data_IF_791131229147
#
_entry.id   IF_791131229147
#
_cell.length_a   1.000
_cell.length_b   1.000
_cell.length_c   1.000
_cell.angle_alpha   90.00
_cell.angle_beta   90.00
_cell.angle_gamma   90.00
#
_symmetry.space_group_name_H-M   'P 1'
#
loop_
_entity.id
_entity.type
_entity.pdbx_description
1 polymer ?
#
# COMPACT_ATOMS: atom_id res chain seq x y z
N UNK A 1 33.28 0.29 -15.71
CA UNK A 1 32.18 -0.84 -15.39
C UNK A 1 31.20 -0.35 -14.94
N UNK A 2 30.04 -0.17 -14.88
CA UNK A 2 29.36 0.72 -14.25
C UNK A 2 27.88 -0.77 -14.07
N UNK A 3 28.44 -1.14 -12.94
CA UNK A 3 27.41 -2.46 -12.09
C UNK A 3 25.91 -1.84 -12.00
N UNK A 4 24.83 -2.56 -12.50
CA UNK A 4 23.76 -1.86 -12.00
C UNK A 4 23.75 -1.91 -10.78
N UNK A 5 22.80 -0.51 -10.59
CA UNK A 5 22.91 -0.30 -9.05
C UNK A 5 22.15 -1.11 -8.14
N UNK A 6 22.79 -1.96 -7.13
CA UNK A 6 21.67 -2.87 -6.78
C UNK A 6 20.65 -2.45 -5.90
N UNK A 7 19.65 -3.44 -5.92
CA UNK A 7 18.28 -3.36 -4.83
C UNK A 7 18.16 -2.73 -4.25
N UNK A 8 19.33 -2.46 -3.33
CA UNK A 8 19.41 -1.10 -2.00
C UNK A 8 19.61 0.20 -2.89
N UNK A 9 20.17 0.59 -3.91
CA UNK A 9 20.16 1.63 -4.64
C UNK A 9 19.31 3.18 -4.69
N UNK A 10 17.78 2.71 -4.75
CA UNK A 10 16.72 3.71 -4.70
C UNK A 10 15.68 3.08 -3.63
N UNK A 11 16.15 2.60 -2.08
CA UNK A 11 15.44 2.92 -1.09
C UNK A 11 14.02 3.79 -1.64
N UNK A 12 14.52 4.96 -1.25
CA UNK A 12 13.59 6.12 -1.42
C UNK A 12 12.46 5.72 -2.34
N UNK A 13 13.09 6.03 -3.90
CA UNK A 13 11.88 5.29 -5.25
C UNK A 13 10.98 3.84 -4.80
N UNK A 14 11.89 3.13 -4.03
CA UNK A 14 11.04 1.86 -4.00
C UNK A 14 9.48 2.37 -2.82
N UNK A 15 10.08 2.68 -2.08
CA UNK A 15 9.00 3.37 -0.81
C UNK A 15 8.12 4.17 -2.03
N UNK A 16 8.28 5.13 -2.43
CA UNK A 16 7.30 6.18 -3.31
C UNK A 16 6.48 5.29 -3.88
N UNK A 17 7.20 4.31 -4.71
CA UNK A 17 6.37 3.40 -5.60
C UNK A 17 5.21 2.25 -5.26
N UNK A 18 6.06 1.99 -4.04
CA UNK A 18 4.53 1.12 -3.22
C UNK A 18 3.83 1.40 -3.06
N UNK A 19 3.67 2.95 -2.52
CA UNK A 19 2.59 3.78 -2.20
C UNK A 19 1.90 4.15 -3.62
N UNK A 20 2.52 4.71 -5.05
CA UNK A 20 2.10 5.72 -6.21
C UNK A 20 1.84 4.56 -6.73
N UNK A 21 2.48 3.52 -7.23
CA UNK A 21 2.38 2.83 -8.17
C UNK A 21 0.41 1.78 -8.52
N UNK A 22 -0.06 2.08 -8.83
CA UNK A 22 -1.65 1.73 -9.03
C UNK A 22 -1.47 0.18 -7.97
N UNK A 23 -2.27 0.74 -6.73
CA UNK A 23 -2.91 -0.24 -5.40
C UNK A 23 -3.61 -0.97 -5.93
N UNK A 24 -3.71 -1.94 -5.33
CA UNK A 24 -2.15 -2.67 -4.67
C UNK A 24 -1.10 -3.60 -5.31
N UNK A 25 -1.23 -3.27 -6.56
CA UNK A 25 -0.23 -4.09 -8.09
C UNK A 25 1.41 -3.36 -7.38
N UNK A 26 1.32 -1.87 -7.12
CA UNK A 26 2.87 -1.19 -6.73
C UNK A 26 3.33 -1.66 -5.21
N UNK A 27 2.34 -1.82 -4.66
CA UNK A 27 3.02 -2.31 -2.80
C UNK A 27 3.66 -3.61 -3.17
N UNK A 28 3.00 -4.67 -4.18
CA UNK A 28 2.99 -5.99 -3.99
C UNK A 28 4.55 -6.20 -4.75
N UNK A 29 4.46 -5.37 -6.15
CA UNK A 29 5.85 -5.47 -6.63
C UNK A 29 6.97 -5.45 -5.69
N UNK A 30 6.66 -4.04 -4.97
CA UNK A 30 8.28 -3.24 -4.30
C UNK A 30 8.16 -4.25 -3.09
N UNK A 31 7.21 -5.11 -2.53
CA UNK A 31 7.25 -6.14 -1.33
C UNK A 31 8.58 -7.31 -1.73
N UNK A 32 8.45 -7.64 -3.44
CA UNK A 32 9.54 -8.39 -3.90
C UNK A 32 10.21 -7.88 -3.92
N UNK A 33 10.68 -6.56 -4.73
CA UNK A 33 11.53 -6.01 -5.40
C UNK A 33 12.49 -6.19 -4.29
N UNK A 34 11.94 -4.98 -3.29
CA UNK A 34 12.88 -4.46 -1.77
C UNK A 34 12.59 -5.84 -0.64
N UNK A 35 13.06 -7.13 -1.42
CA UNK A 35 12.67 -7.78 -0.14
C UNK A 35 14.05 -8.06 0.53
N UNK A 36 15.26 -7.20 0.13
CA UNK A 36 16.30 -7.49 1.00
C UNK A 36 16.85 -6.65 1.67
N UNK A 37 16.12 -5.39 1.70
CA UNK A 37 15.93 -3.66 2.51
C UNK A 37 14.72 -4.00 3.34
N UNK A 38 15.03 -4.33 4.33
CA UNK A 38 14.30 -4.32 5.83
C UNK A 38 13.09 -3.20 5.71
N UNK A 39 13.50 -1.86 5.79
CA UNK A 39 12.41 -0.85 5.67
C UNK A 39 11.61 -1.14 4.10
N UNK A 40 12.13 -0.93 2.95
CA UNK A 40 11.49 -1.19 1.75
C UNK A 40 10.60 -2.13 1.87
N UNK A 41 10.88 -3.26 2.41
CA UNK A 41 9.92 -4.51 2.65
C UNK A 41 8.65 -3.78 3.85
N UNK A 42 9.65 -3.19 5.20
CA UNK A 42 8.34 -2.88 5.62
C UNK A 42 7.28 -1.73 5.54
N UNK A 43 8.15 -1.21 4.39
CA UNK A 43 6.93 -0.07 3.87
C UNK A 43 5.58 -0.18 3.04
N UNK A 44 6.61 -1.78 2.30
CA UNK A 44 5.69 -2.35 0.70
C UNK A 44 4.47 -3.46 1.79
N UNK A 45 4.66 -3.94 2.70
CA UNK A 45 4.02 -4.74 3.32
C UNK A 45 3.35 -3.78 3.81
N UNK A 46 3.72 -2.34 4.73
CA UNK A 46 2.27 -1.62 5.13
C UNK A 46 1.51 -1.14 4.46
N UNK A 47 1.35 -0.64 3.13
CA UNK A 47 1.28 -0.63 1.93
C UNK A 47 0.50 -1.49 1.45
N UNK A 48 0.92 -2.79 1.40
CA UNK A 48 -0.06 -3.86 0.72
C UNK A 48 -1.35 -4.36 1.70
N UNK A 49 -0.96 -4.33 2.89
CA UNK A 49 -1.89 -4.07 4.12
C UNK A 49 -3.14 -3.64 3.65
N UNK A 50 -2.84 -2.27 3.64
CA UNK A 50 -3.90 -0.98 2.99
C UNK A 50 -4.66 -0.85 2.03
N UNK A 51 -3.82 -1.26 0.82
CA UNK A 51 -4.18 -1.22 -0.39
C UNK A 51 -4.76 -2.36 -0.74
N UNK A 52 -4.79 -3.72 -0.08
CA UNK A 52 -5.52 -4.92 -0.03
C UNK A 52 -6.48 -4.82 0.59
N UNK A 53 -6.83 -4.17 2.07
CA UNK A 53 -7.97 -3.94 2.83
C UNK A 53 -8.83 -3.13 1.77
N UNK A 54 -8.19 -1.81 1.40
CA UNK A 54 -9.16 -0.88 0.58
C UNK A 54 -9.64 -1.68 -0.64
N UNK A 55 -8.79 -2.36 -1.33
CA UNK A 55 -9.70 -3.40 -2.64
C UNK A 55 -10.38 -4.40 -1.96
N UNK A 56 -10.47 -5.04 -0.65
CA UNK A 56 -11.44 -5.93 -0.08
C UNK A 56 -12.75 -4.77 0.51
N UNK A 57 -12.64 -3.89 0.94
CA UNK A 57 -14.06 -3.22 1.16
C UNK A 57 -14.84 -2.80 -0.40
N UNK A 58 -13.86 -2.15 -1.44
CA UNK A 58 -14.33 -1.85 -2.82
C UNK A 58 -15.43 -3.06 -3.36
N UNK A 59 -14.98 -3.83 -3.30
CA UNK A 59 -15.21 -5.48 -3.39
C UNK A 59 -16.94 -5.83 -2.61
N UNK A 60 -16.35 -5.69 -1.61
CA UNK A 60 -17.44 -5.79 -0.79
C UNK A 60 -18.90 -4.77 -0.86
N UNK A 61 -18.54 -3.32 -1.20
CA UNK A 61 -19.50 -2.63 -1.87
C UNK A 61 -20.10 -2.48 -2.90
N UNK A 62 -19.16 -3.58 -4.04
CA UNK A 62 -19.82 -4.06 -5.09
C UNK A 62 -21.03 -4.84 -5.12
N UNK A 63 -20.57 -5.94 -4.18
CA UNK A 63 -21.17 -7.30 -3.98
C UNK A 63 -22.94 -6.62 -3.15
N UNK A 64 -22.74 -5.49 -2.16
CA UNK A 64 -23.86 -4.57 -1.59
C UNK A 64 -24.59 -3.67 -2.82
N UNK A 65 -24.13 -3.69 -3.32
CA UNK A 65 -24.86 -2.53 -4.83
C UNK A 65 -25.34 -3.54 -5.52
N UNK A 66 -25.06 -4.88 -5.85
CA UNK A 66 -26.16 -5.73 -6.80
C UNK A 66 -27.08 -6.63 -5.68
N UNK A 67 -26.84 -6.56 -4.90
CA UNK A 67 -27.95 -7.12 -3.74
C UNK A 67 -28.72 -6.32 -3.16
N UNK A 68 -28.70 -5.38 -3.83
CA UNK A 68 -29.86 -3.90 -3.42
C UNK A 68 -30.07 -3.85 -4.62
N UNK A 69 -29.89 -4.10 -5.23
CA UNK A 69 -30.44 -3.86 -6.61
C UNK A 69 -30.04 -1.75 -7.19
N UNK A 70 -28.95 -1.84 -6.47
CA UNK A 70 -28.29 -0.41 -6.97
C UNK A 70 -28.62 0.97 -5.57
N UNK A 71 -29.75 0.33 -4.71
CA UNK A 71 -30.22 1.26 -3.67
C UNK A 71 -29.07 1.80 -3.37
N UNK A 72 -27.72 1.02 -2.90
CA UNK A 72 -26.41 1.75 -2.02
C UNK A 72 -25.12 1.73 -3.07
N UNK A 73 -25.75 1.42 -3.82
CA UNK A 73 -24.46 2.04 -5.34
C UNK A 73 -23.88 3.48 -4.83
N UNK A 74 -24.31 4.38 -3.98
CA UNK A 74 -23.94 6.08 -3.63
C UNK A 74 -22.77 6.00 -2.92
N UNK A 75 -22.27 4.33 -2.39
CA UNK A 75 -21.24 4.28 -1.16
C UNK A 75 -20.00 3.82 -1.82
N UNK A 76 -20.33 3.70 -3.32
CA UNK A 76 -18.82 3.65 -4.14
C UNK A 76 -18.52 5.06 -4.49
N UNK A 77 -18.62 5.76 -5.15
CA UNK A 77 -17.94 7.52 -4.87
C UNK A 77 -17.67 7.94 -3.38
N UNK A 78 -18.52 7.69 -2.72
CA UNK A 78 -18.12 8.07 -1.09
C UNK A 78 -16.63 7.66 -0.87
N UNK A 79 -16.82 6.00 -1.30
CA UNK A 79 -15.10 4.82 -0.79
C UNK A 79 -14.47 5.95 -1.26
N UNK A 80 -14.50 6.08 -2.79
CA UNK A 80 -13.73 6.64 -3.37
C UNK A 80 -12.71 7.64 -2.76
N UNK A 81 -13.76 8.83 -2.48
CA UNK A 81 -13.34 9.48 -1.67
C UNK A 81 -12.19 9.52 -0.36
N UNK A 82 -12.71 8.63 0.55
CA UNK A 82 -12.16 8.01 1.42
C UNK A 82 -10.55 7.59 0.91
N UNK A 83 -11.14 6.27 -0.17
CA UNK A 83 -9.98 6.27 -0.66
C UNK A 83 -8.97 6.73 -1.20
N UNK A 84 -9.31 8.12 -1.63
CA UNK A 84 -8.06 8.57 -2.33
C UNK A 84 -7.67 9.85 -1.19
N UNK A 85 -7.75 10.25 -0.43
CA UNK A 85 -7.21 10.67 1.00
C UNK A 85 -6.63 9.60 1.19
N UNK A 86 -6.88 8.36 1.60
CA UNK A 86 -5.62 7.65 2.07
C UNK A 86 -4.65 7.77 1.23
N UNK A 87 -4.51 6.82 0.17
CA UNK A 87 -3.63 6.86 -0.91
C UNK A 87 -2.74 8.23 -0.92
N UNK A 88 -3.23 9.04 -0.87
CA UNK A 88 -3.05 10.55 -0.79
C UNK A 88 -1.88 10.93 0.60
N UNK A 89 -2.31 10.41 1.62
CA UNK A 89 -1.65 10.82 2.94
C UNK A 89 -0.17 9.73 2.82
N UNK A 90 -0.52 8.12 2.21
CA UNK A 90 0.44 7.42 2.01
C UNK A 90 1.40 8.10 1.27
N UNK A 91 0.94 7.96 0.11
CA UNK A 91 1.86 9.25 -0.79
C UNK A 91 3.12 9.75 -0.02
N UNK A 92 2.48 10.61 0.17
CA UNK A 92 3.04 12.19 0.95
C UNK A 92 4.22 11.95 2.11
N UNK A 93 3.46 10.25 3.26
CA UNK A 93 4.40 9.98 3.70
C UNK A 93 5.87 9.46 3.41
N UNK A 94 5.50 8.69 2.09
CA UNK A 94 6.60 7.97 1.45
C UNK A 94 7.49 8.67 0.73
N UNK A 95 6.89 10.22 0.06
CA UNK A 95 7.48 11.38 -0.45
C UNK A 95 8.74 12.06 0.49
N UNK A 96 8.39 12.01 1.98
CA UNK A 96 8.95 12.51 2.94
C UNK A 96 9.90 11.19 4.08
N UNK A 97 9.53 10.06 3.80
CA UNK A 97 10.46 9.26 4.19
C UNK A 97 11.70 9.10 3.75
N UNK A 98 12.03 9.46 2.78
CA UNK A 98 14.01 9.23 2.49
C UNK A 98 14.22 7.83 2.52
N UNK A 99 13.05 6.94 2.38
CA UNK A 99 13.16 5.71 2.18
C UNK A 99 13.41 4.79 3.76
N UNK A 100 12.89 5.66 4.58
CA UNK A 100 13.24 5.36 5.82
C UNK A 100 11.95 4.70 6.42
N UNK A 101 11.67 4.07 7.49
CA UNK A 101 10.36 3.03 7.53
C UNK A 101 9.41 3.88 8.22
N UNK A 102 7.96 3.66 7.20
CA UNK A 102 7.17 4.79 7.62
C UNK A 102 6.04 3.82 8.75
N UNK A 103 5.16 5.06 9.43
CA UNK A 103 4.14 4.05 10.17
C UNK A 103 2.83 5.41 9.31
N UNK A 104 1.96 4.55 8.75
CA UNK A 104 0.96 5.25 8.43
C UNK A 104 0.36 6.13 9.67
N UNK A 105 -0.31 7.31 9.58
CA UNK A 105 -1.10 8.18 10.82
C UNK A 105 -2.41 7.27 10.88
N UNK A 106 -3.12 7.32 12.30
CA UNK A 106 -4.45 6.62 13.17
C UNK A 106 -4.41 5.39 12.55
N UNK A 107 -4.19 4.87 10.94
CA UNK A 107 -4.14 3.10 10.81
C UNK A 107 -2.99 2.45 10.83
N UNK A 108 -1.86 3.42 11.20
CA UNK A 108 -0.49 2.51 11.71
C UNK A 108 -0.60 1.58 12.80
N UNK A 109 -0.90 1.72 14.05
CA UNK A 109 -1.08 0.88 14.99
C UNK A 109 -2.14 -0.74 14.91
N UNK A 110 -2.77 -0.26 14.01
CA UNK A 110 -3.91 -1.82 13.22
C UNK A 110 -3.34 -2.15 12.41
N UNK A 111 -2.90 -1.60 11.43
CA UNK A 111 -1.70 -2.32 10.54
C UNK A 111 -0.82 -3.05 10.63
N UNK A 112 0.22 -2.69 11.45
CA UNK A 112 1.70 -2.87 12.20
C UNK A 112 1.47 -4.49 12.82
N UNK A 113 -0.04 -4.91 13.12
CA UNK A 113 -0.17 -6.75 13.18
C UNK A 113 -0.27 -7.23 12.58
N UNK A 114 -0.41 -7.05 10.78
CA UNK A 114 -0.88 -7.39 10.10
C UNK A 114 1.06 -7.80 9.13
N UNK A 115 1.64 -6.64 8.95
CA UNK A 115 3.06 -6.56 8.47
C UNK A 115 3.83 -7.40 8.40
N UNK A 116 4.23 -8.38 9.63
CA UNK A 116 5.01 -9.14 9.77
C UNK A 116 4.61 -10.45 8.54
N UNK A 117 2.86 -10.56 8.62
CA UNK A 117 2.65 -11.55 7.56
C UNK A 117 2.26 -11.39 6.34
N UNK A 118 2.55 -10.17 5.94
CA UNK A 118 2.71 -9.75 4.80
C UNK A 118 4.53 -10.14 4.43
N UNK A 119 5.19 -9.53 5.29
CA UNK A 119 6.51 -9.76 4.73
C UNK A 119 6.93 -10.44 4.92
N UNK A 120 6.54 -12.30 5.27
CA UNK A 120 6.41 -13.38 5.01
C UNK A 120 6.35 -13.68 3.49
N UNK A 121 5.48 -12.97 2.81
CA UNK A 121 5.30 -13.94 1.08
C UNK A 121 6.38 -12.90 0.45
N UNK A 122 7.35 -12.41 0.59
CA UNK A 122 8.46 -12.13 0.11
C UNK A 122 10.25 -12.76 1.29
N UNK A 123 10.29 -14.15 0.45
CA UNK A 123 11.29 -14.72 1.33
C UNK A 123 12.66 -14.42 0.11
#
# INVERSE_FOLDING_TARGET
MGGAPGVGANKNLYTILAWALFPPIGSLIFLFVGKDDPDVKYNAAQATVIHGAALVIYILLWVITIVTGGILGILIPLWWLVWFVIWLVGLIIALQANGARVSFPVLGPMVASYVPMVEGWAK
#
